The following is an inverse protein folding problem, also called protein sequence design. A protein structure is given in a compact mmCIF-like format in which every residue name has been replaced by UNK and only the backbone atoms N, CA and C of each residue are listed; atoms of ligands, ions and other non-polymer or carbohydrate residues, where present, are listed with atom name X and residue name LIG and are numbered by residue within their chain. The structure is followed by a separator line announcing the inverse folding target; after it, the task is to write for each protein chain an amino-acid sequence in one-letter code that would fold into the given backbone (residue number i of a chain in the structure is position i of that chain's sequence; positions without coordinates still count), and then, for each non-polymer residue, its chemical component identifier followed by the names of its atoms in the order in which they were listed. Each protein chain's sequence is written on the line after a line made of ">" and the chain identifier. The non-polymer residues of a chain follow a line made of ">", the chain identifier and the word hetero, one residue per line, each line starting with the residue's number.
data_IF_477287510379
#
_entry.id   IF_477287510379
#
_cell.length_a   1.000
_cell.length_b   1.000
_cell.length_c   1.000
_cell.angle_alpha   90.00
_cell.angle_beta   90.00
_cell.angle_gamma   90.00
#
_symmetry.space_group_name_H-M   'P 1'
#
loop_
_entity.id
_entity.type
_entity.pdbx_description
1 polymer ?
#
# COMPACT_ATOMS: atom_id res chain seq x y z
N UNK A 1 -61.86 0.50 58.35
CA UNK A 1 -61.27 1.52 57.43
C UNK A 1 -60.01 0.89 56.88
N UNK A 2 -60.35 0.37 55.70
CA UNK A 2 -58.75 -0.45 54.64
C UNK A 2 -58.19 1.23 53.91
N UNK A 3 -56.50 0.58 54.13
CA UNK A 3 -56.05 1.72 53.55
C UNK A 3 -54.69 0.37 52.68
N UNK A 4 -55.32 0.19 51.16
CA UNK A 4 -54.74 -0.46 50.43
C UNK A 4 -53.08 0.79 50.10
N UNK A 5 -52.49 0.24 50.10
CA UNK A 5 -50.60 0.82 49.80
C UNK A 5 -50.66 -0.31 47.96
N UNK A 6 -50.87 0.76 47.12
CA UNK A 6 -50.89 -0.12 45.85
C UNK A 6 -49.42 1.15 45.41
N UNK A 7 -48.49 -0.27 45.52
CA UNK A 7 -46.67 -0.13 44.55
C UNK A 7 -47.12 0.00 43.51
N UNK A 8 -46.79 1.17 42.01
CA UNK A 8 -46.70 0.82 40.85
C UNK A 8 -45.05 0.27 40.23
N UNK A 9 -45.10 -0.75 40.05
CA UNK A 9 -43.98 -0.96 39.32
C UNK A 9 -43.62 -0.72 38.18
N UNK A 10 -43.29 0.36 37.77
CA UNK A 10 -43.19 0.98 36.39
C UNK A 10 -41.55 0.25 35.91
N UNK A 11 -42.06 -1.01 35.21
CA UNK A 11 -40.69 -1.41 34.71
C UNK A 11 -40.92 -0.59 33.26
N UNK A 12 -39.07 -0.11 33.40
CA UNK A 12 -38.90 0.98 31.63
C UNK A 12 -38.24 -0.92 30.84
N UNK A 13 -39.11 -0.70 29.41
CA UNK A 13 -38.33 -1.60 28.27
C UNK A 13 -37.13 -0.77 28.13
N UNK A 14 -35.93 -1.25 28.02
CA UNK A 14 -34.68 -1.21 27.60
C UNK A 14 -35.03 -1.37 25.92
N UNK A 15 -35.43 -1.16 25.21
CA UNK A 15 -34.77 -1.53 23.90
C UNK A 15 -33.27 -1.44 23.42
N UNK A 16 -32.68 -2.72 23.58
CA UNK A 16 -31.29 -2.82 23.06
C UNK A 16 -31.33 -2.56 21.55
N UNK A 17 -30.81 -1.53 21.84
CA UNK A 17 -30.17 -1.43 19.81
C UNK A 17 -28.79 -2.06 19.69
N UNK A 18 -29.08 -3.02 18.41
CA UNK A 18 -28.49 -3.98 18.07
C UNK A 18 -27.69 -3.17 17.47
N UNK A 19 -26.14 -2.12 18.26
CA UNK A 19 -25.16 -1.32 17.06
C UNK A 19 -24.49 -2.98 16.66
N UNK A 20 -24.59 -2.80 15.14
CA UNK A 20 -23.05 -3.54 14.93
C UNK A 20 -21.89 -2.97 15.34
N UNK A 21 -21.17 -3.80 16.15
CA UNK A 21 -19.58 -3.79 16.08
C UNK A 21 -19.01 -2.85 15.17
N UNK A 22 -18.86 -1.86 15.30
CA UNK A 22 -17.86 -0.74 14.36
C UNK A 22 -16.62 -1.96 14.08
N UNK A 23 -16.34 -2.31 12.73
CA UNK A 23 -15.53 -3.32 12.56
C UNK A 23 -14.11 -2.20 12.71
N UNK A 24 -13.04 -3.41 13.48
CA UNK A 24 -12.05 -2.65 13.55
C UNK A 24 -11.05 -2.64 12.55
N UNK A 25 -9.98 -1.82 12.07
CA UNK A 25 -9.57 -1.44 11.44
C UNK A 25 -8.75 -2.86 11.03
N UNK A 26 -8.60 -3.42 10.08
CA UNK A 26 -8.31 -4.47 9.37
C UNK A 26 -6.86 -3.70 9.32
N UNK A 27 -5.58 -4.92 10.15
CA UNK A 27 -3.84 -4.46 10.07
C UNK A 27 -3.80 -4.54 8.55
N UNK A 28 -3.13 -3.57 8.30
CA UNK A 28 -2.64 -3.59 6.95
C UNK A 28 -1.24 -4.95 6.72
N UNK A 29 -2.04 -6.09 7.23
CA UNK A 29 -1.47 -7.47 6.58
C UNK A 29 -2.27 -8.57 6.55
N UNK A 30 -3.49 -7.35 6.46
CA UNK A 30 -4.78 -8.61 6.59
C UNK A 30 -5.45 -8.73 5.76
N UNK A 31 -5.41 -7.56 4.63
CA UNK A 31 -6.14 -7.15 3.76
C UNK A 31 -6.52 -8.73 2.34
N UNK A 32 -7.69 -8.83 1.87
CA UNK A 32 -7.39 -10.23 1.07
C UNK A 32 -6.85 -9.60 -0.40
N UNK A 33 -6.13 -10.63 -0.75
CA UNK A 33 -5.65 -10.45 -2.14
C UNK A 33 -6.63 -10.15 -3.36
N UNK A 34 -6.22 -9.53 -3.75
CA UNK A 34 -6.64 -8.24 -4.63
C UNK A 34 -8.08 -7.45 -4.12
N UNK A 35 -7.82 -6.39 -3.54
CA UNK A 35 -8.50 -6.06 -2.65
C UNK A 35 -8.49 -4.06 -3.18
N UNK A 36 -7.30 -4.28 -3.83
CA UNK A 36 -6.97 -2.80 -4.16
C UNK A 36 -7.96 -2.43 -4.87
N UNK A 37 -8.63 -0.96 -4.75
CA UNK A 37 -9.36 -0.64 -5.11
C UNK A 37 -9.10 1.10 -5.08
N UNK A 38 -10.47 1.87 -5.49
CA UNK A 38 -10.06 3.04 -5.52
C UNK A 38 -11.45 3.59 -4.51
N UNK A 39 -11.15 4.10 -2.83
CA UNK A 39 -11.89 4.70 -1.86
C UNK A 39 -12.95 5.89 -2.31
N UNK A 40 -13.52 5.95 -2.23
CA UNK A 40 -14.29 7.08 -2.88
C UNK A 40 -14.59 8.00 -1.99
N UNK A 41 -14.71 7.92 -0.49
CA UNK A 41 -15.00 8.75 0.85
C UNK A 41 -13.62 9.01 0.79
N UNK A 42 -12.45 8.38 0.68
CA UNK A 42 -10.92 9.05 1.31
C UNK A 42 -10.18 9.64 -0.30
N UNK A 43 -11.32 9.55 -1.44
CA UNK A 43 -10.54 9.96 -2.82
C UNK A 43 -9.30 9.03 -3.00
N UNK A 44 -8.60 8.19 -2.46
CA UNK A 44 -7.58 7.20 -2.62
C UNK A 44 -7.83 5.83 -3.51
N UNK A 45 -6.32 5.26 -4.13
CA UNK A 45 -6.40 3.94 -4.19
C UNK A 45 -5.93 3.14 -2.77
N UNK A 46 -5.99 1.89 -2.25
CA UNK A 46 -5.44 1.54 -1.39
C UNK A 46 -6.08 -0.63 -1.68
N UNK A 47 -4.88 -1.08 -0.89
CA UNK A 47 -5.26 -2.24 -1.12
C UNK A 47 -4.50 -3.56 -0.97
N UNK A 48 -4.53 -4.57 -1.36
CA UNK A 48 -3.39 -5.70 -1.62
C UNK A 48 -3.71 -5.97 -3.17
N UNK A 49 -2.29 -6.28 -4.13
CA UNK A 49 -2.90 -6.90 -5.81
C UNK A 49 -2.04 -7.85 -5.71
N UNK A 50 -2.13 -8.53 -7.05
CA UNK A 50 -1.07 -9.29 -7.46
C UNK A 50 -1.04 -8.51 -8.87
N UNK A 51 0.71 -8.30 -9.00
CA UNK A 51 0.96 -8.02 -10.15
C UNK A 51 2.09 -8.95 -10.91
N UNK A 52 1.84 -9.31 -12.30
CA UNK A 52 2.82 -10.17 -12.96
C UNK A 52 3.76 -8.84 -13.80
N UNK A 53 5.10 -9.15 -13.71
CA UNK A 53 6.16 -8.19 -14.53
C UNK A 53 7.60 -8.15 -13.98
N UNK A 54 8.20 -7.46 -14.36
CA UNK A 54 9.97 -7.44 -14.06
C UNK A 54 10.48 -6.46 -13.73
N UNK A 55 11.19 -5.86 -13.16
CA UNK A 55 11.79 -5.28 -13.03
C UNK A 55 13.24 -4.25 -13.75
N UNK A 56 13.29 -3.13 -13.84
CA UNK A 56 14.45 -2.23 -14.17
C UNK A 56 14.83 -1.39 -13.53
N UNK A 57 16.00 -1.11 -13.59
CA UNK A 57 16.73 -0.41 -12.84
C UNK A 57 17.20 0.89 -13.20
N UNK A 58 17.06 2.21 -12.87
CA UNK A 58 17.53 3.65 -13.30
C UNK A 58 18.35 4.15 -12.49
N UNK A 59 19.53 4.79 -12.35
CA UNK A 59 20.40 5.61 -11.97
C UNK A 59 19.60 6.81 -12.02
N UNK A 60 19.26 7.79 -10.57
CA UNK A 60 18.45 8.70 -10.06
C UNK A 60 19.72 9.41 -9.33
N UNK A 61 19.78 10.81 -9.87
CA UNK A 61 20.42 11.73 -8.39
C UNK A 61 19.10 11.76 -6.99
N UNK A 62 19.85 12.49 -6.04
CA UNK A 62 19.13 12.93 -4.90
C UNK A 62 18.65 14.02 -5.65
N UNK A 63 17.45 14.10 -4.96
CA UNK A 63 15.88 15.27 -5.46
C UNK A 63 16.64 16.07 -4.81
N UNK A 64 16.46 17.60 -5.26
CA UNK A 64 16.88 18.94 -4.44
C UNK A 64 17.98 19.14 -4.66
N UNK A 65 19.05 18.13 -4.66
CA UNK A 65 20.70 18.63 -4.90
C UNK A 65 20.98 19.45 -5.67
N UNK A 66 22.02 20.15 -5.06
CA UNK A 66 22.67 21.75 -6.30
C UNK A 66 24.11 21.42 -5.97
N UNK A 67 24.82 20.50 -5.07
CA UNK A 67 26.35 20.36 -5.08
C UNK A 67 26.80 18.74 -4.54
N UNK A 68 27.32 18.17 -4.65
CA UNK A 68 28.08 16.76 -4.38
C UNK A 68 26.72 15.57 -4.09
N UNK A 69 25.90 15.63 -5.28
CA UNK A 69 25.03 14.95 -5.32
C UNK A 69 25.20 12.93 -5.33
N UNK A 70 24.62 12.20 -4.76
CA UNK A 70 24.83 10.81 -4.53
C UNK A 70 23.60 10.82 -5.71
N UNK A 71 24.30 9.63 -6.09
CA UNK A 71 22.95 9.10 -7.41
C UNK A 71 22.75 7.72 -6.21
N UNK A 72 21.28 7.44 -6.59
CA UNK A 72 21.12 5.74 -6.17
C UNK A 72 20.04 5.16 -7.01
N UNK A 73 20.76 3.83 -7.29
CA UNK A 73 19.80 2.61 -8.11
C UNK A 73 18.41 2.44 -7.75
N UNK A 74 17.00 3.36 -8.53
CA UNK A 74 16.08 2.89 -8.00
C UNK A 74 15.53 1.97 -9.07
N UNK A 75 14.46 1.09 -8.83
CA UNK A 75 14.05 -0.04 -9.53
C UNK A 75 12.23 0.39 -9.75
N UNK A 76 11.83 0.28 -10.88
CA UNK A 76 10.97 0.41 -11.39
C UNK A 76 10.27 -1.05 -11.63
N UNK A 77 8.88 -1.26 -11.23
CA UNK A 77 8.19 -3.03 -11.75
C UNK A 77 7.51 -2.62 -12.82
N UNK A 78 7.41 -3.13 -14.11
CA UNK A 78 6.75 -2.85 -15.33
C UNK A 78 5.82 -4.03 -15.31
N UNK A 79 4.39 -3.60 -15.31
CA UNK A 79 3.10 -4.36 -15.39
C UNK A 79 2.80 -4.70 -16.72
N UNK A 80 2.77 -6.38 -16.41
CA UNK A 80 2.61 -7.00 -18.09
C UNK A 80 1.50 -7.24 -17.59
N UNK A 81 0.51 -7.87 -16.68
CA UNK A 81 -0.81 -8.57 -16.56
C UNK A 81 -1.02 -8.28 -15.17
N UNK A 82 -2.51 -7.94 -15.01
CA UNK A 82 -3.36 -7.85 -13.62
C UNK A 82 -4.05 -8.53 -13.60
N UNK A 83 -4.97 -9.08 -12.63
CA UNK A 83 -6.40 -9.49 -12.75
C UNK A 83 -7.53 -7.94 -11.93
N UNK A 84 -6.44 -7.06 -11.34
CA UNK A 84 -7.56 -5.73 -10.95
C UNK A 84 -7.11 -4.52 -11.92
N UNK A 85 -8.82 -4.44 -12.41
CA UNK A 85 -8.49 -3.07 -13.15
C UNK A 85 -8.48 -1.87 -12.44
N UNK A 86 -8.11 -1.70 -11.43
CA UNK A 86 -7.92 -0.60 -10.47
C UNK A 86 -6.78 0.15 -10.24
N UNK A 87 -5.77 -1.07 -10.59
CA UNK A 87 -4.16 -0.48 -11.10
C UNK A 87 -3.97 0.62 -12.13
N UNK A 88 -4.59 0.25 -13.37
CA UNK A 88 -4.68 0.63 -14.79
C UNK A 88 -4.71 2.32 -14.14
N UNK A 89 -5.78 2.43 -13.70
CA UNK A 89 -6.31 3.96 -13.32
C UNK A 89 -5.03 4.57 -11.95
N UNK A 90 -4.66 3.93 -11.63
CA UNK A 90 -3.62 4.70 -10.27
C UNK A 90 -2.56 4.68 -10.79
N UNK A 91 -1.73 3.70 -11.86
CA UNK A 91 -0.99 4.13 -12.76
C UNK A 91 -1.03 5.34 -13.58
N UNK A 92 -1.96 5.47 -14.25
CA UNK A 92 -2.11 6.60 -14.97
C UNK A 92 -2.18 7.79 -14.56
N UNK A 93 -3.13 7.72 -13.42
CA UNK A 93 -3.25 9.00 -12.26
C UNK A 93 -1.89 9.54 -11.72
N UNK A 94 -0.92 8.19 -11.54
CA UNK A 94 0.29 8.39 -11.09
C UNK A 94 1.15 9.58 -11.30
N UNK A 95 2.22 10.76 -10.89
CA UNK A 95 3.38 11.49 -11.50
C UNK A 95 4.14 11.38 -10.25
N UNK A 96 5.43 11.56 -10.98
CA UNK A 96 6.41 11.71 -9.83
C UNK A 96 7.85 10.47 -9.81
N UNK A 97 8.46 10.33 -8.77
CA UNK A 97 9.83 9.84 -8.83
C UNK A 97 9.09 7.98 -8.63
N UNK A 98 8.05 7.72 -8.41
CA UNK A 98 7.47 6.54 -8.13
C UNK A 98 7.05 6.04 -9.44
N UNK A 99 6.89 7.03 -10.28
CA UNK A 99 5.87 6.72 -11.57
C UNK A 99 6.64 7.21 -13.02
N UNK A 100 7.77 6.15 -13.26
CA UNK A 100 8.08 6.92 -14.76
C UNK A 100 7.77 6.49 -15.96
N UNK A 101 6.66 5.51 -16.02
CA UNK A 101 6.30 5.30 -17.12
C UNK A 101 4.70 5.25 -16.86
N UNK A 102 4.02 4.76 -18.09
CA UNK A 102 2.15 4.30 -18.12
C UNK A 102 2.18 3.56 -17.36
N UNK A 103 2.58 2.66 -17.15
CA UNK A 103 2.19 0.83 -16.58
C UNK A 103 4.21 0.21 -15.66
N UNK A 104 4.43 1.26 -15.02
CA UNK A 104 5.08 0.90 -14.05
C UNK A 104 4.70 1.33 -12.76
N UNK A 105 5.76 0.65 -11.46
CA UNK A 105 5.13 1.00 -9.99
C UNK A 105 6.86 1.19 -9.70
N UNK A 106 7.14 2.31 -8.96
CA UNK A 106 8.33 2.41 -7.85
C UNK A 106 8.47 1.38 -6.62
N UNK A 107 9.49 0.51 -6.73
CA UNK A 107 9.88 -0.08 -5.53
C UNK A 107 10.73 -0.11 -4.92
N UNK A 108 11.18 1.24 -4.88
CA UNK A 108 12.45 1.24 -4.12
C UNK A 108 13.94 1.62 -4.49
N UNK A 109 15.09 1.21 -3.52
CA UNK A 109 16.29 1.43 -4.37
C UNK A 109 16.74 0.26 -4.29
N UNK A 110 17.78 -0.43 -4.62
CA UNK A 110 18.75 -1.04 -4.15
C UNK A 110 20.38 -0.85 -2.93
N UNK A 111 19.99 -1.54 -2.17
CA UNK A 111 21.02 -1.51 -1.28
C UNK A 111 21.34 -3.22 -0.44
N UNK A 112 22.76 -3.24 -0.67
CA UNK A 112 23.03 -4.31 -0.28
C UNK A 112 22.40 -6.07 -0.96
N UNK A 113 21.78 -5.32 -2.00
CA UNK A 113 21.23 -6.45 -2.64
C UNK A 113 19.76 -7.17 -2.13
N UNK A 114 19.37 -6.18 -1.25
CA UNK A 114 18.08 -5.87 -0.81
C UNK A 114 17.44 -4.77 -0.89
N UNK A 115 15.87 -4.91 -1.66
CA UNK A 115 14.93 -3.50 -2.06
C UNK A 115 14.79 -2.75 -0.94
N UNK A 116 15.25 -2.01 -0.74
CA UNK A 116 14.90 -0.39 0.79
C UNK A 116 13.72 0.51 0.24
N UNK A 117 13.74 0.98 0.49
CA UNK A 117 12.51 2.10 0.60
C UNK A 117 11.75 2.30 1.47
N UNK A 118 11.26 3.89 1.34
CA UNK A 118 10.47 4.56 2.65
C UNK A 118 9.19 4.56 2.02
N UNK A 119 8.09 4.36 2.90
CA UNK A 119 6.47 4.29 2.28
C UNK A 119 5.78 5.20 3.35
N UNK A 120 4.86 5.49 2.97
CA UNK A 120 4.01 6.71 3.94
C UNK A 120 2.29 6.10 4.10
N UNK A 121 1.58 5.97 5.00
CA UNK A 121 0.44 6.10 5.62
C UNK A 121 -0.09 6.47 6.22
N UNK A 122 -0.99 6.65 6.73
CA UNK A 122 -1.97 7.16 7.71
C UNK A 122 -1.53 6.63 9.43
N UNK A 123 -1.05 5.73 9.35
CA UNK A 123 -1.13 4.97 10.88
C UNK A 123 0.65 5.37 10.68
N UNK A 124 1.28 5.61 9.86
CA UNK A 124 2.84 5.31 9.89
C UNK A 124 3.37 6.33 8.82
N UNK A 125 3.76 7.63 8.90
CA UNK A 125 4.54 8.62 7.61
C UNK A 125 6.03 7.89 7.61
N UNK A 126 6.67 8.18 6.65
CA UNK A 126 8.15 7.84 5.93
C UNK A 126 8.52 6.46 7.22
N UNK A 127 7.90 5.56 6.72
CA UNK A 127 9.04 4.42 7.51
C UNK A 127 9.23 3.74 6.93
N UNK A 128 10.71 3.47 7.27
CA UNK A 128 11.29 1.94 6.39
C UNK A 128 11.10 1.14 5.98
N UNK A 129 11.27 0.25 5.19
CA UNK A 129 10.82 -1.22 4.69
C UNK A 129 11.81 -1.40 4.13
N UNK A 130 12.61 -2.72 4.37
CA UNK A 130 13.85 -3.54 3.68
C UNK A 130 12.73 -5.34 3.05
N UNK A 131 13.34 -5.17 2.04
CA UNK A 131 12.39 -6.25 1.02
C UNK A 131 13.58 -7.44 1.55
N UNK A 132 13.24 -9.06 1.86
CA UNK A 132 13.84 -9.83 2.12
C UNK A 132 15.17 -10.08 1.04
N UNK A 133 16.06 -10.72 1.13
CA UNK A 133 17.32 -10.96 0.05
C UNK A 133 16.73 -11.81 -0.87
N UNK A 134 15.97 -12.75 -0.08
CA UNK A 134 15.34 -13.53 -1.23
C UNK A 134 14.28 -13.23 -2.21
N UNK A 135 13.26 -12.32 -1.75
CA UNK A 135 12.27 -11.74 -2.97
C UNK A 135 13.28 -10.38 -3.20
N UNK A 136 14.08 -9.78 -3.15
CA UNK A 136 14.79 -8.93 -3.20
C UNK A 136 15.41 -9.10 -4.75
N UNK A 137 16.22 -10.55 -4.56
CA UNK A 137 16.68 -11.25 -5.74
C UNK A 137 16.05 -11.82 -7.07
N UNK A 138 14.86 -12.36 -6.31
CA UNK A 138 13.72 -12.45 -7.50
C UNK A 138 13.10 -11.39 -8.13
N UNK A 139 13.06 -10.24 -7.77
CA UNK A 139 12.91 -9.00 -8.00
C UNK A 139 13.78 -8.69 -9.75
N UNK A 140 14.68 -8.42 -8.88
CA UNK A 140 15.91 -7.82 -9.38
C UNK A 140 16.63 -8.38 -10.54
N UNK A 141 16.47 -10.10 -10.66
CA UNK A 141 16.57 -10.87 -11.60
C UNK A 141 15.34 -11.13 -12.76
N UNK A 142 14.63 -10.31 -12.45
CA UNK A 142 12.75 -10.60 -13.41
C UNK A 142 13.47 -9.73 -14.40
N UNK A 143 12.95 -10.30 -16.06
CA UNK A 143 13.26 -9.65 -16.99
C UNK A 143 11.92 -9.86 -17.84
N UNK A 144 11.55 -9.44 -18.69
CA UNK A 144 10.49 -9.30 -20.08
C UNK A 144 10.67 -10.71 -20.67
N UNK A 145 11.10 -11.45 -20.42
CA UNK A 145 11.45 -12.74 -21.14
C UNK A 145 11.33 -14.05 -19.83
N UNK A 146 11.51 -13.50 -18.77
CA UNK A 146 11.25 -14.21 -17.50
C UNK A 146 10.63 -13.17 -16.22
N UNK A 147 9.23 -13.12 -16.76
CA UNK A 147 8.42 -12.22 -15.48
C UNK A 147 8.39 -13.05 -14.72
N UNK A 148 8.33 -12.41 -13.25
CA UNK A 148 7.78 -12.52 -12.10
C UNK A 148 6.68 -12.31 -11.46
N UNK A 149 5.85 -13.00 -11.02
CA UNK A 149 4.29 -12.14 -9.99
C UNK A 149 4.98 -12.01 -8.66
N UNK A 150 4.23 -10.68 -8.00
CA UNK A 150 4.44 -10.09 -7.29
C UNK A 150 3.17 -10.16 -6.54
N UNK A 151 2.86 -9.94 -5.16
CA UNK A 151 1.97 -9.33 -4.09
C UNK A 151 2.73 -8.35 -3.70
N UNK A 152 1.56 -7.26 -3.74
CA UNK A 152 1.84 -5.58 -3.36
C UNK A 152 1.07 -5.29 -2.52
N UNK A 153 1.22 -4.28 -1.44
CA UNK A 153 0.13 -3.71 -0.20
C UNK A 153 0.45 -2.38 -0.48
N UNK A 154 -0.60 -1.51 -0.54
CA UNK A 154 -0.76 -0.11 -0.65
C UNK A 154 -1.40 0.14 0.78
N UNK A 155 -0.93 0.55 1.62
CA UNK A 155 -1.80 0.75 2.80
C UNK A 155 -2.61 2.39 2.27
N UNK A 156 -3.59 2.46 3.48
CA UNK A 156 -4.84 3.62 3.08
C UNK A 156 -3.72 4.94 3.75
N UNK A 157 -3.36 5.79 2.46
CA UNK A 157 -2.68 6.88 2.98
C UNK A 157 -3.05 7.96 2.28
N UNK A 158 -3.93 9.14 3.08
CA UNK A 158 -5.10 10.00 2.71
C UNK A 158 -4.14 11.42 3.14
N UNK A 159 -2.99 11.63 3.06
CA UNK A 159 -1.95 12.79 3.09
C UNK A 159 -1.78 12.81 1.68
N UNK A 160 -0.98 14.51 1.70
CA UNK A 160 -0.34 14.85 0.27
C UNK A 160 1.10 15.03 0.50
N UNK A 161 1.98 14.16 0.90
CA UNK A 161 3.19 14.51 0.79
C UNK A 161 4.37 14.51 -0.23
N UNK A 162 5.58 15.08 -0.56
CA UNK A 162 6.44 14.83 -1.62
C UNK A 162 6.94 13.40 -1.26
N UNK A 163 7.15 12.66 -2.07
CA UNK A 163 8.02 11.63 -1.89
C UNK A 163 9.63 11.97 -2.11
N UNK A 164 9.90 11.29 -0.66
CA UNK A 164 11.47 11.31 -0.56
C UNK A 164 12.54 10.46 -1.74
N UNK A 165 13.93 10.20 -1.71
CA UNK A 165 13.99 9.52 -2.58
C UNK A 165 14.11 7.69 -2.06
N UNK A 166 13.96 7.11 -3.00
CA UNK A 166 14.02 5.81 -2.86
C UNK A 166 12.10 5.42 -2.03
N UNK A 167 11.65 6.61 -2.23
CA UNK A 167 10.01 6.78 -1.81
C UNK A 167 9.21 4.83 -2.55
N UNK A 168 8.15 4.14 -2.29
CA UNK A 168 7.64 3.39 -2.72
C UNK A 168 6.01 4.01 -2.04
N UNK A 169 5.02 3.99 -2.46
CA UNK A 169 3.70 3.67 -2.49
C UNK A 169 3.09 2.48 -1.91
N UNK A 170 4.08 1.02 -2.27
CA UNK A 170 3.70 0.07 -1.68
C UNK A 170 4.67 -0.34 -0.52
N UNK A 171 4.40 -1.01 0.90
CA UNK A 171 5.29 -1.34 1.69
C UNK A 171 5.62 -2.48 1.95
N UNK A 172 5.16 -3.71 1.17
CA UNK A 172 5.18 -5.08 1.38
C UNK A 172 5.50 -5.57 0.04
N UNK A 173 6.18 -6.46 -0.91
CA UNK A 173 6.45 -6.94 -1.79
C UNK A 173 6.46 -9.15 -1.33
N UNK A 174 5.87 -9.52 -1.91
CA UNK A 174 6.12 -10.82 -1.31
C UNK A 174 5.95 -11.35 -2.50
N UNK A 175 6.62 -12.84 -3.24
CA UNK A 175 6.46 -13.71 -4.60
C UNK A 175 5.51 -14.57 -4.68
N UNK A 176 4.34 -14.61 -5.25
CA UNK A 176 3.85 -15.15 -5.93
C UNK A 176 3.97 -16.19 -6.49
N UNK A 177 4.28 -17.67 -6.48
CA UNK A 177 4.66 -18.74 -7.08
C UNK A 177 3.92 -19.43 -8.10
#
# INVERSE_FOLDING_TARGET
>A
MKKFLLALITTALIVSGCTAPAEDPVPADEAPLNSFKYDEEKYVHHGTLTIEGYATLEEQQESFCEEDCSTYTYIFFNILNTDNEAIDNYVKEGKGNSFIGDNSIGLGCVEDNSIWHISSSDISPNKEYETSQEVSYKILNSSIENPITIEVTRPLFTGGAGAPDCYSHFTQFNIVD
#
